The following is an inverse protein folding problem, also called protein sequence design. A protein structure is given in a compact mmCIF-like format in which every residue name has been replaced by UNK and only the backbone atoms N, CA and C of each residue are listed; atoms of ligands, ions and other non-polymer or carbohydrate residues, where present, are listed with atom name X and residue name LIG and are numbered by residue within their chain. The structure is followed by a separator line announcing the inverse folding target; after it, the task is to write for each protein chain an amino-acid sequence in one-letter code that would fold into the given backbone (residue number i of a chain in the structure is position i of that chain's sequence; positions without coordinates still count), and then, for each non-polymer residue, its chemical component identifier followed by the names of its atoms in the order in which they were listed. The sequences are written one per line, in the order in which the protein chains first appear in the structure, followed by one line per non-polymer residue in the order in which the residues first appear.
data_IF_892451072754
#
_entry.id   IF_892451072754
#
_cell.length_a   1.000
_cell.length_b   1.000
_cell.length_c   1.000
_cell.angle_alpha   90.00
_cell.angle_beta   90.00
_cell.angle_gamma   90.00
#
_symmetry.space_group_name_H-M   'P 1'
#
loop_
_entity.id
_entity.type
_entity.pdbx_description
1 polymer ?
#
# COMPACT_ATOMS: atom_id res chain seq x y z
N UNK A 1 18.59 75.37 -0.82
CA UNK A 1 18.70 74.08 -1.69
C UNK A 1 19.12 73.12 -0.97
N UNK A 2 20.35 73.00 -0.23
CA UNK A 2 20.46 71.86 0.88
C UNK A 2 19.62 71.26 1.96
N UNK A 3 19.22 71.93 2.44
CA UNK A 3 18.06 71.77 3.49
C UNK A 3 16.81 70.55 3.11
N UNK A 4 16.52 70.88 1.91
CA UNK A 4 15.17 70.13 1.41
C UNK A 4 15.21 68.36 1.00
N UNK A 5 16.89 68.18 0.31
CA UNK A 5 17.13 66.89 0.43
C UNK A 5 17.55 66.46 1.36
N UNK A 6 18.12 66.63 2.60
CA UNK A 6 18.01 65.78 3.97
C UNK A 6 16.80 65.16 4.62
N UNK A 7 15.57 65.81 4.21
CA UNK A 7 14.60 65.40 4.73
C UNK A 7 13.50 64.19 3.97
N UNK A 8 13.97 63.98 2.23
CA UNK A 8 14.00 63.05 1.65
C UNK A 8 14.27 62.18 2.14
N UNK A 9 16.02 61.88 2.42
CA UNK A 9 16.36 60.84 2.74
C UNK A 9 16.65 60.33 3.91
N UNK A 10 15.92 61.05 5.36
CA UNK A 10 15.35 60.45 6.46
C UNK A 10 14.08 59.48 6.22
N UNK A 11 13.35 60.47 5.32
CA UNK A 11 11.67 59.31 5.19
C UNK A 11 12.11 57.89 4.21
N UNK A 12 12.79 58.04 3.25
CA UNK A 12 13.51 56.54 2.77
C UNK A 12 14.21 55.64 4.08
N UNK A 13 14.62 56.37 4.87
CA UNK A 13 15.25 54.92 5.71
C UNK A 13 13.98 54.77 6.19
N UNK A 14 13.20 55.19 6.83
CA UNK A 14 11.97 54.64 7.75
C UNK A 14 10.96 53.76 6.79
N UNK A 15 10.55 53.50 5.89
CA UNK A 15 10.16 52.74 4.82
C UNK A 15 10.79 51.77 4.64
N UNK A 16 12.13 51.02 4.60
CA UNK A 16 12.68 49.62 4.56
C UNK A 16 12.71 49.02 5.95
N UNK A 17 11.89 49.34 7.14
CA UNK A 17 11.79 48.40 8.39
C UNK A 17 10.00 47.52 8.47
N UNK A 18 10.02 47.25 7.47
CA UNK A 18 8.32 46.39 7.95
C UNK A 18 8.12 45.06 6.53
N UNK A 19 9.20 44.57 5.83
CA UNK A 19 9.03 43.94 4.94
C UNK A 19 9.60 42.36 5.92
N UNK A 20 10.45 42.29 6.64
CA UNK A 20 11.09 41.07 7.03
C UNK A 20 10.03 40.14 8.44
N UNK A 21 9.19 40.77 8.80
CA UNK A 21 8.18 39.86 10.00
C UNK A 21 7.51 39.28 9.59
N UNK A 22 6.83 39.47 8.24
CA UNK A 22 6.01 38.47 7.80
C UNK A 22 6.23 37.21 7.27
N UNK A 23 7.70 37.46 6.11
CA UNK A 23 8.06 36.16 6.09
C UNK A 23 8.63 35.10 6.56
N UNK A 24 9.10 35.29 7.99
CA UNK A 24 9.36 34.60 8.64
C UNK A 24 8.40 33.71 9.64
N UNK A 25 7.11 33.80 9.47
CA UNK A 25 5.90 33.46 10.69
C UNK A 25 5.18 32.37 9.41
N UNK A 26 5.19 33.09 7.72
CA UNK A 26 4.63 32.09 6.50
C UNK A 26 5.99 30.69 6.87
N UNK A 27 7.21 31.00 6.92
CA UNK A 27 8.27 29.79 6.37
C UNK A 27 8.06 28.78 8.01
N UNK A 28 8.04 29.47 9.17
CA UNK A 28 7.55 28.96 10.35
C UNK A 28 6.46 27.88 10.08
N UNK A 29 5.37 28.35 10.00
CA UNK A 29 3.94 27.45 9.84
C UNK A 29 4.22 27.07 8.79
N UNK A 30 4.98 27.22 7.55
CA UNK A 30 5.25 26.23 6.47
C UNK A 30 5.83 24.93 7.10
N UNK A 31 6.93 25.52 7.59
CA UNK A 31 7.94 24.42 8.49
C UNK A 31 7.15 23.47 9.37
N UNK A 32 6.33 23.86 9.91
CA UNK A 32 5.47 23.28 11.04
C UNK A 32 4.68 22.49 10.25
N UNK A 33 4.22 22.74 9.37
CA UNK A 33 3.24 22.08 8.65
C UNK A 33 3.65 21.11 7.80
N UNK A 34 4.70 20.57 7.24
CA UNK A 34 5.38 20.03 6.29
C UNK A 34 6.38 18.76 7.60
N UNK A 35 6.41 19.47 8.58
CA UNK A 35 6.86 17.89 9.63
C UNK A 35 5.42 17.28 9.79
N UNK A 36 4.48 17.63 9.59
CA UNK A 36 3.68 17.15 10.17
C UNK A 36 2.89 15.75 8.78
N UNK A 37 3.55 16.30 7.98
CA UNK A 37 2.84 15.36 7.02
C UNK A 37 3.99 13.79 6.84
N UNK A 38 2.94 12.80 6.81
CA UNK A 38 3.77 11.33 6.61
C UNK A 38 4.15 11.16 5.30
N UNK A 39 4.93 12.25 4.56
CA UNK A 39 5.80 11.51 3.47
C UNK A 39 6.23 10.43 2.61
N UNK A 40 6.78 9.55 3.86
CA UNK A 40 7.51 8.48 3.89
C UNK A 40 6.89 7.44 4.66
N UNK A 41 6.61 6.07 4.19
CA UNK A 41 5.90 5.14 4.96
C UNK A 41 6.94 4.93 6.34
N UNK A 42 8.24 5.11 6.73
CA UNK A 42 8.54 4.66 7.48
C UNK A 42 8.25 5.55 8.59
N UNK A 43 7.73 7.08 8.31
CA UNK A 43 7.18 8.20 9.42
C UNK A 43 5.90 7.79 10.03
N UNK A 44 5.57 7.43 8.60
CA UNK A 44 4.31 6.54 9.23
C UNK A 44 4.25 5.29 10.68
N UNK A 45 5.29 4.56 10.45
CA UNK A 45 5.35 3.80 11.27
C UNK A 45 5.77 4.61 13.18
N UNK A 46 6.78 5.43 12.81
CA UNK A 46 7.60 5.89 13.73
C UNK A 46 6.57 6.80 14.90
N UNK A 47 5.47 7.44 13.78
CA UNK A 47 4.61 8.17 14.35
C UNK A 47 3.15 7.19 15.26
N UNK A 48 2.78 6.49 14.35
CA UNK A 48 2.18 5.51 15.15
C UNK A 48 2.67 4.76 16.60
N UNK A 49 3.75 4.29 16.32
CA UNK A 49 4.62 3.69 17.44
C UNK A 49 5.01 4.95 18.75
N UNK A 50 4.74 6.59 18.45
CA UNK A 50 5.46 7.19 19.30
C UNK A 50 6.56 7.39 19.30
N UNK A 51 7.24 7.41 18.33
CA UNK A 51 8.81 6.69 17.85
C UNK A 51 9.41 7.90 17.70
N UNK A 52 9.15 9.60 17.50
CA UNK A 52 9.08 10.65 17.01
C UNK A 52 8.63 11.91 17.56
N UNK A 53 9.35 12.91 17.65
CA UNK A 53 8.63 14.43 17.97
C UNK A 53 7.85 14.59 17.15
N UNK A 54 6.98 15.96 17.62
CA UNK A 54 6.15 16.86 17.03
C UNK A 54 6.92 17.20 15.68
N UNK A 55 8.14 17.16 15.72
CA UNK A 55 8.70 18.25 14.55
C UNK A 55 9.27 17.10 13.87
N UNK A 56 9.41 15.55 13.89
CA UNK A 56 9.48 14.51 13.07
C UNK A 56 10.93 14.28 13.65
N UNK A 57 12.08 14.03 14.52
CA UNK A 57 12.90 14.07 14.73
C UNK A 57 12.74 12.42 15.75
N UNK A 58 13.68 11.56 15.51
CA UNK A 58 13.38 10.12 15.91
C UNK A 58 14.03 10.50 17.60
N UNK A 59 12.99 9.73 18.43
CA UNK A 59 13.12 9.82 19.60
C UNK A 59 13.60 8.49 19.98
N UNK A 60 15.04 8.38 21.12
CA UNK A 60 15.53 7.47 21.75
C UNK A 60 14.38 6.43 22.54
N UNK A 61 14.80 5.18 22.76
CA UNK A 61 14.24 4.42 23.76
C UNK A 61 14.29 4.80 25.11
N UNK A 62 15.58 5.70 25.52
CA UNK A 62 15.57 5.68 26.85
C UNK A 62 14.95 7.48 26.91
N UNK A 63 14.42 8.23 26.05
CA UNK A 63 13.43 9.15 26.57
C UNK A 63 12.14 8.94 26.80
N UNK A 64 11.65 9.65 28.13
CA UNK A 64 10.06 9.48 28.60
C UNK A 64 9.47 9.47 27.48
N UNK A 65 9.33 10.64 26.38
CA UNK A 65 8.02 10.20 25.69
C UNK A 65 8.46 8.98 24.29
N UNK A 66 9.06 8.10 24.77
CA UNK A 66 9.51 7.10 23.58
C UNK A 66 8.30 6.01 24.01
N UNK A 67 7.41 5.85 23.10
CA UNK A 67 6.34 4.90 22.99
C UNK A 67 5.11 5.11 23.83
N UNK A 68 5.07 6.45 24.20
CA UNK A 68 4.27 6.79 25.65
C UNK A 68 3.07 6.98 24.97
N UNK A 69 1.93 6.53 25.88
CA UNK A 69 0.45 5.83 25.75
C UNK A 69 -0.43 7.33 25.48
N UNK A 70 0.04 8.14 25.95
CA UNK A 70 -0.86 10.36 25.90
C UNK A 70 -0.26 10.79 24.49
N UNK A 71 0.87 10.27 24.15
CA UNK A 71 1.77 10.82 22.73
C UNK A 71 1.48 9.73 21.57
N UNK A 72 1.29 8.86 21.87
CA UNK A 72 0.87 7.79 20.88
C UNK A 72 -0.74 8.66 20.19
N UNK A 73 -1.88 8.51 21.13
CA UNK A 73 -3.31 8.57 20.90
C UNK A 73 -3.26 9.99 20.37
N UNK A 74 -2.27 10.82 20.61
CA UNK A 74 -2.39 11.92 20.10
C UNK A 74 -1.79 11.95 18.01
N UNK A 75 -1.20 11.31 17.99
CA UNK A 75 -0.62 10.80 16.45
C UNK A 75 -1.26 9.71 15.84
N UNK A 76 -2.06 8.88 16.52
CA UNK A 76 -2.31 7.57 15.61
C UNK A 76 -3.87 8.74 15.46
N UNK A 77 -4.50 9.11 16.15
CA UNK A 77 -5.69 10.66 16.17
C UNK A 77 -5.62 11.58 14.30
N UNK A 78 -4.03 11.72 13.98
CA UNK A 78 -4.03 12.61 13.00
C UNK A 78 -3.46 11.93 11.80
N UNK A 79 -3.60 10.70 11.95
CA UNK A 79 -3.03 9.77 10.82
C UNK A 79 -3.76 9.39 10.43
N UNK A 80 -5.58 9.20 10.27
CA UNK A 80 -6.63 8.93 9.72
C UNK A 80 -6.74 10.31 9.09
N UNK A 81 -7.12 9.68 7.49
CA UNK A 81 -7.78 10.76 5.91
C UNK A 81 -8.79 11.29 6.59
N UNK A 82 -8.90 12.55 6.56
CA UNK A 82 -10.10 13.41 6.99
C UNK A 82 -11.26 13.80 5.82
N UNK A 83 -10.71 13.62 4.80
CA UNK A 83 -11.98 14.37 3.67
C UNK A 83 -12.66 12.78 3.03
N UNK A 84 -11.65 12.15 3.01
CA UNK A 84 -12.07 10.63 2.41
C UNK A 84 -12.64 9.79 2.57
N UNK A 85 -11.97 9.54 3.53
CA UNK A 85 -12.38 8.46 4.77
C UNK A 85 -13.37 8.29 5.42
N UNK A 86 -14.42 7.62 5.35
CA UNK A 86 -15.29 7.94 5.85
C UNK A 86 -15.85 6.71 7.30
N UNK A 87 -14.64 7.20 7.85
CA UNK A 87 -14.90 6.17 9.35
C UNK A 87 -14.99 6.92 10.33
N UNK A 88 -16.22 6.40 11.07
CA UNK A 88 -17.20 7.12 12.55
C UNK A 88 -15.71 7.31 13.21
N UNK A 89 -16.33 8.48 13.85
CA UNK A 89 -15.48 8.60 14.83
C UNK A 89 -15.19 7.66 16.16
N UNK A 90 -16.62 7.05 16.26
CA UNK A 90 -16.80 5.54 17.35
C UNK A 90 -15.67 5.03 17.16
N UNK A 91 -15.07 4.23 15.58
CA UNK A 91 -14.83 3.64 15.01
C UNK A 91 -13.54 3.69 15.38
N UNK A 92 -13.22 5.14 15.32
CA UNK A 92 -11.66 5.69 15.14
C UNK A 92 -11.28 5.76 16.82
N UNK A 93 -12.08 5.91 17.70
CA UNK A 93 -11.74 6.12 19.06
C UNK A 93 -11.47 4.85 19.63
N UNK A 94 -12.40 3.97 19.37
CA UNK A 94 -12.63 1.90 19.26
C UNK A 94 -10.99 1.62 18.91
N UNK A 95 -10.38 1.95 17.88
CA UNK A 95 -9.06 1.51 17.25
C UNK A 95 -8.19 1.73 18.19
N UNK A 96 -8.03 3.52 18.44
CA UNK A 96 -6.87 4.06 19.13
C UNK A 96 -6.62 3.47 20.34
N UNK A 97 -7.94 3.40 21.06
CA UNK A 97 -8.13 2.79 22.80
C UNK A 97 -7.25 0.92 22.23
N UNK A 98 -7.65 0.42 21.59
CA UNK A 98 -7.35 -0.81 20.83
C UNK A 98 -5.48 -0.95 20.93
N UNK A 99 -5.29 -0.11 20.12
CA UNK A 99 -4.12 0.56 19.73
C UNK A 99 -3.39 0.70 20.80
N UNK A 100 -3.17 1.40 21.17
CA UNK A 100 -2.65 2.13 22.31
C UNK A 100 -2.90 1.51 23.88
N UNK A 101 -3.54 0.32 24.35
CA UNK A 101 -3.96 -0.33 25.46
C UNK A 101 -2.32 -0.33 26.66
N UNK A 102 -2.93 0.29 27.61
CA UNK A 102 -1.99 -0.20 28.49
C UNK A 102 -1.27 -1.49 28.78
N UNK A 103 -2.15 -2.63 28.74
CA UNK A 103 -1.12 -3.65 29.09
C UNK A 103 -1.14 -4.70 27.49
N UNK A 104 -1.69 -4.08 26.61
CA UNK A 104 -1.35 -5.04 25.13
C UNK A 104 -1.07 -4.00 24.15
N UNK A 105 -0.17 -2.99 24.36
CA UNK A 105 0.35 -2.09 23.52
C UNK A 105 0.77 -2.76 22.09
N UNK A 106 0.20 -2.52 21.23
CA UNK A 106 0.58 -3.04 19.79
C UNK A 106 1.10 -1.89 18.98
N UNK A 107 2.81 -2.27 18.42
CA UNK A 107 3.46 -1.60 17.49
C UNK A 107 3.52 -1.72 16.13
N UNK A 108 3.83 -1.31 15.24
CA UNK A 108 3.95 -1.53 14.06
C UNK A 108 5.55 -1.73 14.07
N UNK A 109 5.53 -2.82 13.05
CA UNK A 109 7.10 -3.16 12.77
C UNK A 109 7.11 -3.52 10.94
N UNK A 110 8.18 -2.32 10.61
CA UNK A 110 8.34 -2.45 9.15
C UNK A 110 8.59 -4.52 8.70
N UNK A 111 9.38 -5.44 9.85
CA UNK A 111 9.37 -6.76 9.87
C UNK A 111 8.23 -7.58 9.82
N UNK A 112 7.46 -7.10 10.34
CA UNK A 112 5.98 -8.01 10.54
C UNK A 112 5.90 -8.21 9.38
N UNK A 113 5.01 -9.66 9.24
CA UNK A 113 4.45 -10.49 8.17
C UNK A 113 3.01 -9.88 8.14
N UNK A 114 2.13 -9.58 8.91
CA UNK A 114 0.77 -9.22 9.25
C UNK A 114 0.70 -7.51 8.08
N UNK A 115 1.50 -7.08 7.34
CA UNK A 115 1.24 -6.26 6.39
C UNK A 115 1.80 -6.96 4.89
N UNK A 116 0.97 -6.17 3.86
CA UNK A 116 1.72 -6.66 2.69
C UNK A 116 1.42 -4.92 1.89
N UNK A 117 1.98 -4.80 0.49
CA UNK A 117 1.35 -4.08 -0.38
C UNK A 117 1.07 -4.28 -1.80
N UNK A 118 -0.13 -3.51 -1.77
CA UNK A 118 -0.92 -4.11 -3.61
C UNK A 118 -0.56 -2.95 -4.43
N UNK A 119 0.52 -3.38 -5.33
CA UNK A 119 0.79 -2.11 -6.50
C UNK A 119 -0.10 -3.01 -7.54
N UNK A 120 -0.75 -1.30 -8.14
CA UNK A 120 -1.31 -1.47 -9.39
C UNK A 120 -0.77 -1.02 -10.32
N UNK A 121 -0.46 -1.81 -11.12
CA UNK A 121 0.99 -1.40 -12.45
C UNK A 121 0.11 -1.48 -13.55
N UNK A 122 0.80 -1.03 -14.71
CA UNK A 122 0.32 -1.24 -16.61
C UNK A 122 1.59 -2.05 -16.70
N UNK A 123 1.30 -2.92 -18.14
CA UNK A 123 2.33 -3.25 -18.35
C UNK A 123 1.88 -3.57 -20.01
N UNK A 124 2.39 -3.68 -20.76
CA UNK A 124 2.65 -3.84 -22.00
C UNK A 124 2.46 -5.69 -22.30
N UNK A 125 1.32 -5.83 -22.77
CA UNK A 125 1.24 -7.29 -22.91
C UNK A 125 0.34 -7.11 -24.41
N UNK A 126 0.66 -8.39 -25.29
CA UNK A 126 0.41 -8.14 -26.61
C UNK A 126 0.28 -6.96 -27.75
N UNK A 127 1.20 -6.09 -27.15
CA UNK A 127 0.91 -4.54 -27.82
C UNK A 127 0.05 -3.76 -27.11
N UNK A 128 -0.95 -3.96 -26.12
CA UNK A 128 -1.70 -3.20 -25.30
C UNK A 128 -1.34 -3.01 -24.33
N UNK A 129 -1.55 -1.64 -23.52
CA UNK A 129 -1.51 -1.50 -22.30
C UNK A 129 -2.52 -2.11 -21.27
N UNK A 130 -2.34 -2.84 -20.55
CA UNK A 130 -3.17 -3.61 -19.52
C UNK A 130 -2.80 -3.01 -18.00
N UNK A 131 -3.66 -3.47 -17.35
CA UNK A 131 -3.51 -3.12 -15.17
C UNK A 131 -3.25 -4.60 -15.08
N UNK A 132 -2.12 -4.76 -14.27
CA UNK A 132 -1.50 -5.48 -13.79
C UNK A 132 -1.24 -5.37 -12.27
N UNK A 133 -1.64 -6.20 -10.81
CA UNK A 133 -1.53 -6.05 -9.85
C UNK A 133 -0.74 -6.86 -9.25
N UNK A 134 0.46 -6.58 -8.81
CA UNK A 134 1.49 -7.03 -7.64
C UNK A 134 1.52 -6.70 -6.21
N UNK A 135 1.37 -8.40 -5.99
CA UNK A 135 1.06 -8.48 -4.22
C UNK A 135 2.70 -8.74 -3.71
N UNK A 136 2.79 -7.52 -2.81
CA UNK A 136 4.45 -7.39 -2.39
C UNK A 136 4.47 -7.85 -0.99
N UNK A 137 5.35 -8.53 -0.62
CA UNK A 137 5.45 -9.00 1.17
C UNK A 137 6.90 -8.48 1.29
N UNK A 138 7.20 -8.18 2.62
CA UNK A 138 8.83 -7.83 3.03
C UNK A 138 9.08 -9.18 3.73
N UNK A 139 10.19 -9.60 2.86
CA UNK A 139 10.79 -11.27 3.57
C UNK A 139 12.56 -10.88 4.10
N UNK A 140 12.70 -11.76 4.99
CA UNK A 140 14.10 -11.80 5.43
C UNK A 140 15.25 -12.32 4.66
N UNK A 141 15.77 -11.68 4.25
CA UNK A 141 16.99 -12.29 3.33
C UNK A 141 18.39 -11.69 4.17
N UNK A 142 19.43 -13.12 3.96
CA UNK A 142 20.39 -12.90 4.95
C UNK A 142 19.94 -12.13 6.32
N UNK A 143 21.26 -10.62 6.34
CA UNK A 143 21.33 -9.94 7.91
C UNK A 143 20.11 -8.78 7.12
N UNK A 144 19.57 -8.59 6.00
CA UNK A 144 18.29 -7.44 5.77
C UNK A 144 17.10 -8.13 5.52
N UNK A 145 16.18 -7.33 5.07
CA UNK A 145 14.93 -7.00 4.72
C UNK A 145 14.46 -6.77 2.95
N UNK A 146 14.02 -7.53 2.56
CA UNK A 146 13.95 -6.99 1.06
C UNK A 146 12.26 -6.74 0.62
N UNK A 147 11.97 -6.28 -0.38
CA UNK A 147 10.51 -6.47 -0.84
C UNK A 147 10.06 -7.32 -2.29
N UNK A 148 9.51 -8.60 -1.96
CA UNK A 148 9.44 -9.61 -3.26
C UNK A 148 8.00 -9.39 -3.40
N UNK A 149 7.65 -10.45 -5.13
CA UNK A 149 6.08 -10.47 -5.49
C UNK A 149 6.16 -11.69 -4.89
N UNK A 150 5.45 -11.58 -4.31
CA UNK A 150 4.66 -12.65 -3.45
C UNK A 150 3.21 -13.14 -4.20
N UNK A 151 2.69 -12.63 -4.93
CA UNK A 151 1.51 -13.17 -6.02
C UNK A 151 1.34 -12.19 -6.84
N UNK A 152 0.41 -12.64 -7.92
CA UNK A 152 0.34 -11.68 -8.88
C UNK A 152 -1.33 -11.62 -9.40
N UNK A 153 -2.46 -10.51 -9.57
CA UNK A 153 -3.43 -10.71 -10.08
C UNK A 153 -3.54 -9.76 -12.00
N UNK A 154 -4.18 -10.71 -13.02
CA UNK A 154 -3.97 -10.54 -14.13
C UNK A 154 -5.14 -10.65 -14.53
N UNK A 155 -6.19 -10.15 -15.61
CA UNK A 155 -7.70 -10.25 -15.97
C UNK A 155 -6.86 -11.26 -17.49
N UNK A 156 -6.04 -11.08 -17.98
CA UNK A 156 -5.74 -11.57 -19.20
C UNK A 156 -5.73 -13.16 -18.87
N UNK A 157 -4.73 -13.60 -17.46
CA UNK A 157 -4.58 -14.89 -17.43
C UNK A 157 -5.93 -15.59 -16.88
N UNK A 158 -6.95 -15.13 -16.06
CA UNK A 158 -7.81 -15.74 -15.69
C UNK A 158 -9.13 -15.69 -16.28
N UNK A 159 -8.97 -15.03 -18.21
CA UNK A 159 -9.61 -15.61 -19.44
C UNK A 159 -9.10 -16.62 -20.22
N UNK A 160 -7.48 -16.35 -19.91
CA UNK A 160 -7.25 -17.81 -20.73
C UNK A 160 -6.89 -19.02 -20.29
N UNK A 161 -7.32 -19.12 -18.74
CA UNK A 161 -7.75 -19.96 -17.73
C UNK A 161 -9.12 -20.43 -17.74
N UNK A 162 -9.96 -19.52 -17.84
CA UNK A 162 -11.31 -19.37 -17.81
C UNK A 162 -12.03 -21.08 -17.85
N UNK A 163 -11.62 -22.00 -16.93
CA UNK A 163 -12.50 -22.99 -17.56
C UNK A 163 -14.09 -22.70 -17.63
N UNK A 164 -14.53 -22.41 -19.13
CA UNK A 164 -15.94 -22.87 -19.08
C UNK A 164 -16.09 -24.20 -19.46
N UNK A 165 -16.94 -24.49 -18.13
CA UNK A 165 -17.35 -25.76 -17.67
C UNK A 165 -18.35 -25.59 -18.67
N UNK A 166 -18.79 -26.25 -20.33
CA UNK A 166 -18.91 -26.58 -21.20
C UNK A 166 -20.13 -27.70 -20.64
N UNK A 167 -21.38 -28.08 -20.97
CA UNK A 167 -22.37 -28.88 -20.64
C UNK A 167 -21.77 -30.45 -21.19
N UNK A 168 -20.37 -30.36 -22.02
CA UNK A 168 -19.72 -31.55 -22.37
C UNK A 168 -18.18 -31.45 -22.34
N UNK A 169 -17.72 -32.20 -20.76
CA UNK A 169 -16.53 -32.19 -20.30
C UNK A 169 -15.61 -32.76 -21.32
N UNK A 170 -14.76 -32.50 -21.82
CA UNK A 170 -13.44 -32.83 -22.86
C UNK A 170 -12.91 -33.77 -21.91
N UNK A 171 -12.45 -35.09 -22.46
CA UNK A 171 -11.81 -35.55 -21.36
C UNK A 171 -11.07 -36.67 -22.46
N UNK A 172 -10.28 -37.42 -22.17
CA UNK A 172 -9.73 -38.95 -22.45
C UNK A 172 -10.17 -39.72 -22.47
N UNK A 173 -10.38 -40.42 -23.06
CA UNK A 173 -11.47 -42.11 -22.32
C UNK A 173 -10.29 -42.95 -21.78
N UNK A 174 -10.69 -43.28 -20.81
CA UNK A 174 -9.31 -44.18 -19.72
C UNK A 174 -8.84 -45.53 -20.37
N UNK A 175 -9.18 -45.81 -21.38
CA UNK A 175 -8.77 -46.80 -22.37
C UNK A 175 -7.78 -46.02 -23.29
N UNK A 176 -7.43 -44.78 -23.17
CA UNK A 176 -6.47 -43.95 -24.44
C UNK A 176 -5.23 -44.94 -24.36
N UNK A 177 -4.75 -45.30 -23.15
CA UNK A 177 -3.49 -46.18 -23.11
C UNK A 177 -3.01 -47.46 -23.77
N UNK A 178 -4.52 -47.74 -24.73
CA UNK A 178 -4.07 -49.14 -25.48
C UNK A 178 -3.65 -48.39 -26.81
N UNK A 179 -3.84 -47.03 -27.15
CA UNK A 179 -3.78 -46.99 -28.26
C UNK A 179 -2.57 -45.91 -28.42
N UNK A 180 -1.75 -46.01 -27.00
CA UNK A 180 -0.40 -45.25 -26.73
C UNK A 180 -0.45 -43.82 -26.52
N UNK A 181 -1.94 -43.60 -26.14
CA UNK A 181 -2.24 -42.53 -26.55
C UNK A 181 -2.46 -41.32 -27.39
N UNK A 182 -2.16 -41.61 -28.51
CA UNK A 182 -2.25 -41.24 -29.79
C UNK A 182 -3.74 -40.19 -30.24
N UNK A 183 -4.54 -40.22 -29.25
CA UNK A 183 -5.73 -39.17 -29.26
C UNK A 183 -4.96 -37.35 -28.33
N UNK A 184 -4.34 -37.64 -27.59
CA UNK A 184 -3.25 -36.21 -27.05
C UNK A 184 -3.15 -35.30 -28.44
N UNK A 185 -2.98 -35.75 -29.09
CA UNK A 185 -3.18 -35.03 -30.57
C UNK A 185 -4.44 -33.82 -30.60
N UNK A 186 -5.46 -34.40 -30.06
CA UNK A 186 -6.97 -34.00 -30.07
C UNK A 186 -6.92 -32.99 -28.82
N UNK A 187 -6.57 -33.61 -27.66
CA UNK A 187 -6.28 -32.77 -26.24
C UNK A 187 -5.74 -31.29 -26.35
N UNK A 188 -4.74 -31.39 -27.04
CA UNK A 188 -3.44 -30.21 -26.92
C UNK A 188 -3.40 -29.25 -28.35
N UNK A 189 -4.16 -29.83 -29.45
CA UNK A 189 -3.82 -29.11 -31.15
C UNK A 189 -5.33 -28.84 -31.27
N UNK A 190 -6.20 -29.49 -30.89
CA UNK A 190 -7.41 -29.54 -32.26
C UNK A 190 -8.23 -28.32 -30.83
N UNK A 191 -8.31 -28.71 -29.85
CA UNK A 191 -9.87 -28.15 -28.79
C UNK A 191 -9.47 -26.84 -28.05
N UNK A 192 -8.29 -26.11 -28.22
CA UNK A 192 -8.08 -25.03 -27.91
C UNK A 192 -7.94 -24.98 -26.54
N UNK A 193 -8.33 -26.14 -25.53
CA UNK A 193 -8.73 -25.66 -23.64
C UNK A 193 -7.81 -26.42 -23.11
N UNK A 194 -6.56 -26.87 -23.34
CA UNK A 194 -5.75 -27.72 -22.89
C UNK A 194 -6.11 -28.33 -21.74
N UNK A 195 -6.01 -27.01 -20.59
CA UNK A 195 -6.41 -27.25 -19.18
C UNK A 195 -7.66 -28.12 -18.92
N UNK A 196 -8.37 -28.17 -19.63
CA UNK A 196 -9.35 -29.17 -19.66
C UNK A 196 -9.14 -30.70 -19.46
N UNK A 197 -8.13 -30.92 -19.89
CA UNK A 197 -6.94 -32.39 -20.01
C UNK A 197 -5.97 -32.47 -18.28
N UNK A 198 -6.99 -31.69 -17.68
CA UNK A 198 -5.23 -31.19 -16.34
C UNK A 198 -6.30 -31.96 -14.98
N UNK A 199 -5.57 -32.33 -14.12
CA UNK A 199 -6.39 -32.22 -12.68
C UNK A 199 -7.55 -31.74 -12.63
N UNK A 200 -8.52 -32.32 -12.06
CA UNK A 200 -9.98 -31.28 -11.40
C UNK A 200 -9.54 -30.08 -10.45
N UNK A 201 -8.32 -30.55 -9.68
CA UNK A 201 -8.09 -29.43 -9.19
C UNK A 201 -6.62 -28.54 -9.25
N UNK A 202 -6.43 -28.43 -10.60
CA UNK A 202 -5.55 -27.91 -11.17
C UNK A 202 -5.47 -26.54 -10.81
N UNK A 203 -4.87 -25.69 -10.42
CA UNK A 203 -5.11 -24.15 -10.55
C UNK A 203 -3.77 -23.56 -11.57
N UNK A 204 -3.63 -22.58 -12.17
CA UNK A 204 -2.48 -22.05 -12.79
C UNK A 204 -1.43 -21.18 -11.61
N UNK A 205 -0.35 -21.54 -11.56
CA UNK A 205 0.72 -20.44 -10.89
C UNK A 205 0.84 -19.00 -11.51
N UNK A 206 -0.20 -18.18 -11.56
CA UNK A 206 0.26 -17.04 -12.12
C UNK A 206 1.27 -16.48 -12.07
N UNK A 207 1.92 -16.55 -10.70
CA UNK A 207 3.52 -16.08 -10.86
C UNK A 207 4.94 -16.32 -11.62
N UNK A 208 4.63 -17.96 -11.66
CA UNK A 208 5.31 -18.65 -12.58
C UNK A 208 5.23 -18.29 -13.74
N UNK A 209 3.81 -18.24 -14.55
CA UNK A 209 3.83 -17.51 -16.09
C UNK A 209 4.29 -16.18 -15.98
N UNK A 210 4.00 -15.15 -15.27
CA UNK A 210 4.18 -13.74 -15.34
C UNK A 210 5.80 -13.85 -15.04
N UNK A 211 6.09 -14.33 -15.11
CA UNK A 211 7.93 -14.57 -14.30
C UNK A 211 8.79 -14.97 -16.33
N UNK A 212 8.00 -15.97 -16.50
CA UNK A 212 8.37 -16.80 -17.94
C UNK A 212 8.37 -15.53 -19.14
N UNK A 213 6.58 -14.72 -18.90
CA UNK A 213 6.70 -13.95 -19.88
C UNK A 213 7.05 -12.64 -20.16
N UNK A 214 7.63 -12.55 -18.15
CA UNK A 214 8.76 -10.77 -18.62
C UNK A 214 9.60 -11.18 -18.96
N UNK A 215 10.47 -12.72 -18.75
CA UNK A 215 11.94 -13.45 -19.25
C UNK A 215 11.89 -13.22 -20.66
N UNK A 216 10.70 -13.67 -21.30
CA UNK A 216 10.85 -13.60 -22.65
C UNK A 216 10.45 -12.00 -23.33
N UNK A 217 10.30 -10.95 -22.10
CA UNK A 217 10.13 -9.66 -23.17
C UNK A 217 8.58 -9.18 -23.64
N UNK A 218 7.46 -10.36 -23.31
CA UNK A 218 6.19 -10.97 -23.87
C UNK A 218 5.41 -9.92 -23.15
N UNK A 219 5.89 -9.50 -21.56
CA UNK A 219 4.85 -9.06 -20.74
C UNK A 219 6.10 -7.72 -20.20
N UNK A 220 5.68 -6.73 -20.54
CA UNK A 220 6.74 -5.21 -20.53
C UNK A 220 6.08 -4.09 -19.48
N UNK A 221 6.99 -3.98 -18.35
CA UNK A 221 6.45 -2.86 -17.55
C UNK A 221 6.36 -1.68 -17.76
N UNK A 222 5.51 -0.85 -17.85
CA UNK A 222 4.83 0.36 -18.25
C UNK A 222 5.61 1.42 -16.82
N UNK A 223 4.42 1.42 -15.84
CA UNK A 223 4.41 2.58 -14.98
C UNK A 223 3.88 1.37 -13.33
N UNK A 224 3.78 2.09 -12.40
CA UNK A 224 3.35 1.93 -11.54
C UNK A 224 2.01 3.14 -10.86
N UNK A 225 0.85 3.03 -11.27
CA UNK A 225 -0.24 3.75 -10.97
C UNK A 225 -1.03 4.01 -9.72
N UNK A 226 -0.97 3.28 -8.73
CA UNK A 226 -1.50 2.98 -7.49
C UNK A 226 -0.53 2.05 -6.64
N UNK A 227 -0.53 2.86 -5.31
CA UNK A 227 0.01 1.92 -3.92
C UNK A 227 -0.88 2.28 -3.12
N UNK A 228 -1.42 0.47 -2.67
CA UNK A 228 -1.88 1.05 -1.22
C UNK A 228 -1.36 -0.19 0.10
N UNK A 229 -1.36 0.30 1.09
CA UNK A 229 -0.55 -0.86 2.14
C UNK A 229 -1.88 -1.24 2.77
N UNK A 230 -1.93 -2.56 3.38
CA UNK A 230 -2.51 -3.39 4.05
C UNK A 230 -2.45 -3.88 5.44
N UNK A 231 -3.17 -3.95 6.33
CA UNK A 231 -2.19 -3.82 7.39
C UNK A 231 -3.50 -4.88 8.43
N UNK A 232 -3.11 -5.73 9.12
CA UNK A 232 -3.39 -6.64 10.06
C UNK A 232 -2.79 -6.91 11.18
N UNK A 233 -1.59 -5.74 11.35
CA UNK A 233 -0.94 -5.74 12.74
C UNK A 233 -1.49 -5.27 14.06
N UNK A 234 -2.37 -5.19 13.85
CA UNK A 234 -3.73 -4.58 14.99
C UNK A 234 -4.39 -5.75 15.50
N UNK A 235 -4.23 -6.29 16.63
CA UNK A 235 -5.42 -7.62 16.91
C UNK A 235 -6.54 -7.00 16.95
N UNK A 236 -7.44 -8.25 15.89
CA UNK A 236 -9.11 -7.81 16.04
C UNK A 236 -9.13 -6.63 15.02
N UNK A 237 -8.24 -6.16 13.97
CA UNK A 237 -8.49 -5.01 13.07
C UNK A 237 -7.88 -5.08 12.16
N UNK A 238 -8.19 -4.89 10.50
CA UNK A 238 -7.62 -3.60 9.48
C UNK A 238 -7.73 -2.85 9.39
N UNK A 239 -6.83 -1.98 8.55
CA UNK A 239 -6.95 -0.99 8.14
C UNK A 239 -5.55 -0.85 6.94
N UNK A 240 -6.03 0.42 6.04
CA UNK A 240 -5.27 0.25 5.14
C UNK A 240 -4.50 1.90 4.88
N UNK A 241 -3.64 1.60 4.00
CA UNK A 241 -2.63 3.31 3.95
C UNK A 241 -2.99 3.75 2.31
N UNK A 242 -3.24 5.08 1.94
CA UNK A 242 -3.31 5.32 0.71
C UNK A 242 -2.69 6.92 0.90
N UNK A 243 -1.97 6.95 -0.36
CA UNK A 243 -0.59 7.93 -0.22
C UNK A 243 -1.94 9.58 -0.63
N UNK A 244 -1.63 10.53 0.09
CA UNK A 244 -2.76 11.89 -0.57
C UNK A 244 -1.39 12.63 -0.49
N UNK A 245 -1.37 13.06 -1.90
CA UNK A 245 -0.69 14.34 -2.29
C UNK A 245 -1.53 15.45 -2.28
N UNK A 246 -1.64 16.01 -1.07
CA UNK A 246 -2.46 17.08 -1.21
C UNK A 246 -1.56 18.24 -0.13
N UNK A 247 -2.20 19.91 -0.44
CA UNK A 247 -1.71 20.79 0.51
C UNK A 247 -2.19 20.52 2.12
N UNK A 248 -1.82 21.10 2.85
CA UNK A 248 -2.00 21.15 4.37
C UNK A 248 -1.47 19.91 5.43
N UNK A 249 -1.77 19.79 6.53
CA UNK A 249 -1.67 19.06 7.35
C UNK A 249 -2.00 17.05 7.41
N UNK A 250 -2.89 17.04 7.06
CA UNK A 250 -3.74 15.67 6.98
C UNK A 250 -3.11 15.39 5.11
N UNK A 251 -2.21 14.77 4.96
CA UNK A 251 -1.41 14.45 3.54
C UNK A 251 0.05 13.51 4.13
N UNK A 252 0.06 12.72 2.61
CA UNK A 252 0.67 11.48 2.87
C UNK A 252 0.05 10.33 2.97
N UNK A 253 0.98 9.55 3.21
CA UNK A 253 0.68 7.92 4.19
C UNK A 253 -0.65 8.13 5.02
N UNK A 254 -1.51 8.03 4.81
CA UNK A 254 -3.21 8.02 5.96
C UNK A 254 -3.68 6.59 5.84
N UNK A 255 -4.54 6.42 6.86
CA UNK A 255 -5.60 5.20 7.11
C UNK A 255 -6.57 5.69 6.01
N UNK A 256 -6.93 5.35 5.50
CA UNK A 256 -8.24 5.03 4.51
C UNK A 256 -9.31 4.47 4.34
N UNK A 257 -8.94 3.25 4.93
CA UNK A 257 -9.79 1.90 5.39
C UNK A 257 -10.00 1.85 6.64
N UNK A 258 -10.59 1.29 7.83
CA UNK A 258 -10.66 0.95 9.02
C UNK A 258 -11.24 -0.12 9.26
N UNK A 259 -11.81 -1.13 9.60
CA UNK A 259 -12.34 -2.09 9.91
C UNK A 259 -12.20 -3.17 11.38
N UNK A 260 -13.05 -3.26 11.87
CA UNK A 260 -12.50 -4.51 13.11
C UNK A 260 -13.43 -5.50 12.63
N UNK A 261 -12.69 -6.52 12.79
CA UNK A 261 -12.56 -8.27 12.08
C UNK A 261 -11.98 -8.97 13.46
N UNK A 262 -12.54 -10.56 12.95
CA UNK A 262 -12.47 -11.34 13.74
C UNK A 262 -11.62 -12.39 12.79
N UNK A 263 -11.04 -13.77 13.25
CA UNK A 263 -10.08 -14.31 12.29
C UNK A 263 -10.80 -14.94 11.04
N UNK A 264 -12.31 -15.13 10.29
CA UNK A 264 -13.00 -15.94 9.76
C UNK A 264 -12.98 -14.72 8.67
N UNK A 265 -13.46 -13.07 9.20
CA UNK A 265 -13.04 -12.38 8.34
C UNK A 265 -11.93 -11.64 8.09
N UNK A 266 -10.75 -11.52 8.22
CA UNK A 266 -9.55 -11.53 8.09
C UNK A 266 -9.39 -12.85 7.02
N UNK A 267 -9.88 -14.16 6.92
CA UNK A 267 -9.44 -14.92 6.43
C UNK A 267 -10.70 -14.57 4.77
N UNK A 268 -11.30 -13.95 4.80
CA UNK A 268 -12.45 -13.57 3.50
C UNK A 268 -11.53 -12.45 3.12
N UNK A 269 -11.43 -11.36 3.69
CA UNK A 269 -10.66 -10.29 3.12
C UNK A 269 -9.65 -9.90 2.93
N UNK A 270 -8.55 -11.43 2.75
CA UNK A 270 -7.63 -11.29 2.30
C UNK A 270 -7.73 -12.11 0.90
N UNK A 271 -8.48 -13.07 0.82
CA UNK A 271 -8.98 -14.26 -0.37
C UNK A 271 -9.70 -12.40 -1.05
N UNK A 272 -10.40 -11.36 -1.17
CA UNK A 272 -11.13 -10.60 -1.51
C UNK A 272 -9.89 -10.02 -1.84
N UNK A 273 -9.01 -9.42 -1.35
CA UNK A 273 -8.44 -8.04 -1.70
C UNK A 273 -7.23 -9.48 -2.78
N UNK A 274 -6.92 -10.26 -2.48
CA UNK A 274 -5.98 -11.10 -3.94
C UNK A 274 -7.12 -11.64 -5.10
N UNK A 275 -8.16 -11.24 -5.27
CA UNK A 275 -9.00 -11.56 -6.08
C UNK A 275 -9.17 -12.90 -6.18
N UNK A 276 -9.03 -13.96 -5.19
CA UNK A 276 -8.74 -15.59 -4.87
C UNK A 276 -10.63 -15.95 -4.13
N UNK A 277 -11.09 -16.25 -4.65
CA UNK A 277 -12.70 -17.33 -4.49
C UNK A 277 -12.28 -18.28 -3.72
#
# INVERSE_FOLDING_TARGET
MIKKISVIIVIAALCTGYASAQVLNDDFDIEQQLLASTKQLNQFFKRFNGEETNRGDELEPTDRRYRNTRLRKRYINVLFDEEYAQISKALKNKFIETATNSQTAQFLSLRSKDWFAVVNTVFEYEGREQPLTLYMKIQKEGLGYEWVISDISFNAYDQLFDKQRGETKEFLHPMSHELDFMNLRKALVQNGSPESYTLADYKPDYLTLFLYEVKKGLLKFKTVENLKYHFFSVDGWYFSLNNYNRPGFNSGWLISDLTEINNSQKDQLLKFIYGKD
#
